data_IF_211852100488
#
_entry.id   IF_211852100488
#
_cell.length_a   1.000
_cell.length_b   1.000
_cell.length_c   1.000
_cell.angle_alpha   90.00
_cell.angle_beta   90.00
_cell.angle_gamma   90.00
#
_symmetry.space_group_name_H-M   'P 1'
#
loop_
_entity.id
_entity.type
_entity.pdbx_description
1 polymer ?
#
# COMPACT_ATOMS: atom_id res chain seq x y z
N UNK A 1 -21.55 5.79 -23.91
CA UNK A 1 -20.69 5.44 -22.87
C UNK A 1 -18.96 5.17 -22.92
N UNK A 2 -18.71 6.65 -22.24
CA UNK A 2 -17.33 6.82 -22.32
C UNK A 2 -16.35 5.95 -21.85
N UNK A 3 -15.60 4.73 -22.87
CA UNK A 3 -14.75 3.43 -22.41
C UNK A 3 -13.93 4.44 -21.22
N UNK A 4 -13.00 3.65 -20.57
CA UNK A 4 -12.21 3.82 -19.54
C UNK A 4 -11.28 4.81 -20.03
N UNK A 5 -10.47 5.96 -19.99
CA UNK A 5 -9.55 6.93 -20.43
C UNK A 5 -8.42 5.92 -20.18
N UNK A 6 -7.59 5.26 -21.18
CA UNK A 6 -6.27 4.60 -20.76
C UNK A 6 -5.29 6.22 -20.16
N UNK A 7 -5.21 5.76 -19.26
CA UNK A 7 -3.71 6.71 -18.68
C UNK A 7 -2.71 5.93 -18.44
N UNK A 8 -1.14 6.20 -18.62
CA UNK A 8 -0.27 5.73 -19.13
C UNK A 8 -0.05 5.32 -17.32
N UNK A 9 -0.04 3.80 -17.00
CA UNK A 9 0.07 3.60 -15.81
C UNK A 9 2.06 2.62 -15.90
N UNK A 10 2.61 3.44 -15.27
CA UNK A 10 4.15 3.29 -15.49
C UNK A 10 4.54 2.37 -14.68
N UNK A 11 5.26 1.71 -14.37
CA UNK A 11 6.14 0.85 -13.83
C UNK A 11 7.36 1.59 -13.31
N UNK A 12 7.94 2.02 -11.80
CA UNK A 12 9.38 2.52 -11.42
C UNK A 12 10.10 1.49 -11.49
N UNK A 13 11.02 1.28 -11.79
CA UNK A 13 12.20 0.81 -12.04
C UNK A 13 13.34 1.08 -11.13
N UNK A 14 13.37 -0.17 -9.66
CA UNK A 14 14.30 0.10 -8.85
C UNK A 14 16.02 -0.44 -9.30
N UNK A 15 15.53 -1.03 -10.50
CA UNK A 15 16.72 -2.12 -10.73
C UNK A 15 16.90 -3.25 -9.81
N UNK A 16 18.05 -4.12 -9.30
CA UNK A 16 18.40 -5.14 -8.72
C UNK A 16 18.58 -6.24 -9.79
N UNK A 17 18.66 -7.68 -9.00
CA UNK A 17 19.17 -8.81 -9.69
C UNK A 17 18.10 -9.45 -9.15
N UNK A 18 17.97 -10.55 -9.73
CA UNK A 18 17.18 -12.24 -9.45
C UNK A 18 15.72 -12.01 -9.93
N UNK A 19 14.76 -12.58 -9.38
CA UNK A 19 13.32 -12.40 -9.70
C UNK A 19 12.64 -11.44 -9.41
N UNK A 20 11.22 -10.89 -10.55
CA UNK A 20 11.08 -9.74 -10.23
C UNK A 20 10.03 -9.69 -9.11
N UNK A 21 10.32 -8.37 -8.33
CA UNK A 21 8.77 -8.51 -7.22
C UNK A 21 8.39 -7.00 -7.50
N UNK A 22 7.29 -7.17 -6.92
CA UNK A 22 6.17 -5.37 -7.35
C UNK A 22 6.53 -5.40 -5.56
N UNK A 23 6.35 -4.13 -5.42
CA UNK A 23 6.21 -3.29 -4.10
C UNK A 23 5.03 -2.60 -4.35
N UNK A 24 3.94 -2.62 -3.53
CA UNK A 24 2.45 -1.69 -3.93
C UNK A 24 2.58 -0.94 -2.45
N UNK A 25 2.73 0.51 -2.84
CA UNK A 25 2.45 1.04 -1.60
C UNK A 25 1.51 1.24 -0.74
N UNK A 26 1.11 2.20 0.41
CA UNK A 26 0.13 2.62 1.49
C UNK A 26 -0.22 4.08 0.73
N UNK A 27 -1.49 4.26 1.02
CA UNK A 27 -2.60 5.60 0.73
C UNK A 27 -1.59 6.71 1.66
N UNK A 28 -1.06 7.67 0.55
CA UNK A 28 -0.60 8.67 1.16
C UNK A 28 1.02 8.99 1.36
N UNK A 29 1.40 7.68 0.91
CA UNK A 29 3.07 7.40 0.75
C UNK A 29 3.45 6.70 -0.34
N UNK A 30 3.91 7.66 -1.22
CA UNK A 30 4.12 7.20 -2.62
C UNK A 30 5.39 6.26 -2.93
N UNK A 31 5.96 5.98 -3.81
CA UNK A 31 6.77 4.22 -3.46
C UNK A 31 8.44 4.82 -3.33
N UNK A 32 8.59 6.34 -3.40
CA UNK A 32 10.48 6.63 -2.97
C UNK A 32 10.12 6.70 -1.34
N UNK A 33 8.90 7.16 -1.11
CA UNK A 33 8.98 6.48 0.62
C UNK A 33 9.59 5.50 1.68
N UNK A 34 9.63 4.40 0.33
CA UNK A 34 10.22 2.72 0.53
C UNK A 34 11.66 2.42 0.21
N UNK A 35 11.94 3.71 -0.12
CA UNK A 35 13.44 3.36 -0.93
C UNK A 35 14.50 2.70 -0.06
N UNK A 36 14.52 3.05 1.27
CA UNK A 36 14.96 2.16 2.57
C UNK A 36 14.55 0.43 2.18
N UNK A 37 13.71 0.55 1.99
CA UNK A 37 13.18 -0.75 2.48
C UNK A 37 13.17 -1.75 1.12
N UNK A 38 13.29 -1.13 -0.08
CA UNK A 38 13.45 -1.56 -1.49
C UNK A 38 14.88 -1.79 -1.05
N UNK A 39 15.99 -0.96 -0.89
CA UNK A 39 17.09 -1.27 -0.64
C UNK A 39 17.76 -2.44 -0.42
N UNK A 40 16.94 -2.97 1.17
CA UNK A 40 17.55 -4.40 1.16
C UNK A 40 17.05 -5.88 0.39
N UNK A 41 16.04 -5.31 -0.21
CA UNK A 41 15.64 -6.06 -1.55
C UNK A 41 15.88 -6.46 -2.24
N UNK A 42 16.19 -5.17 -3.49
CA UNK A 42 17.10 -5.30 -4.57
C UNK A 42 18.50 -5.64 -4.44
N UNK A 43 19.57 -6.65 -3.24
CA UNK A 43 20.44 -7.54 -3.85
C UNK A 43 19.86 -8.51 -4.32
N UNK A 44 18.65 -9.00 -4.23
CA UNK A 44 17.73 -10.12 -4.19
C UNK A 44 16.96 -10.56 -5.31
N UNK A 45 16.06 -9.21 -5.43
CA UNK A 45 15.05 -8.89 -6.32
C UNK A 45 15.22 -8.18 -7.04
N UNK A 46 14.60 -8.06 -8.60
CA UNK A 46 14.95 -6.97 -9.26
C UNK A 46 12.79 -6.20 -9.26
N UNK A 47 13.14 -4.87 -8.48
CA UNK A 47 12.02 -4.41 -7.58
C UNK A 47 11.22 -3.50 -8.75
N UNK A 48 10.47 -3.53 -8.70
CA UNK A 48 9.84 -2.68 -9.46
C UNK A 48 8.35 -2.11 -8.63
N UNK A 49 7.67 -0.68 -8.67
CA UNK A 49 6.49 0.06 -7.83
C UNK A 49 6.03 0.39 -9.24
N UNK A 50 4.38 0.82 -8.35
CA UNK A 50 3.59 0.86 -9.46
C UNK A 50 3.49 2.51 -9.30
N UNK A 51 3.48 3.88 -10.19
CA UNK A 51 3.30 5.08 -10.62
C UNK A 51 1.46 5.17 -10.98
N UNK A 52 0.46 4.94 -9.39
CA UNK A 52 -0.22 4.56 -9.39
C UNK A 52 -1.49 5.99 -9.91
N UNK A 53 -2.65 5.80 -10.33
CA UNK A 53 -3.28 6.99 -11.01
C UNK A 53 -3.24 8.29 -10.24
N UNK A 54 -3.01 8.16 -8.91
CA UNK A 54 -3.41 9.56 -8.55
C UNK A 54 -2.17 10.62 -8.04
N UNK A 55 -0.49 9.63 -8.86
CA UNK A 55 0.44 10.14 -9.75
C UNK A 55 0.87 10.51 -10.95
N UNK A 56 -0.49 10.36 -11.54
CA UNK A 56 -0.76 11.18 -13.17
C UNK A 56 -1.34 11.85 -13.24
N UNK A 57 -0.64 13.25 -13.36
CA UNK A 57 -1.55 14.42 -13.90
C UNK A 57 -2.90 14.10 -14.81
N UNK A 58 -3.56 15.36 -14.45
CA UNK A 58 -4.99 14.49 -15.19
C UNK A 58 -5.65 13.54 -15.17
N UNK A 59 -5.47 12.57 -14.15
CA UNK A 59 -6.26 11.64 -13.26
C UNK A 59 -7.53 12.31 -12.50
N UNK A 60 -8.69 11.69 -12.38
CA UNK A 60 -9.71 12.48 -11.42
C UNK A 60 -10.46 11.27 -10.20
N UNK A 61 -9.86 11.76 -9.01
CA UNK A 61 -10.30 10.53 -7.87
C UNK A 61 -11.51 10.04 -8.23
N UNK A 62 -12.96 10.42 -8.61
CA UNK A 62 -14.05 10.06 -9.17
C UNK A 62 -14.09 8.51 -9.63
N UNK A 63 -12.93 8.16 -10.81
CA UNK A 63 -12.57 7.33 -11.61
C UNK A 63 -12.33 6.09 -10.33
N UNK A 64 -12.26 6.06 -8.93
CA UNK A 64 -12.24 5.21 -8.06
C UNK A 64 -13.47 5.12 -7.59
N UNK A 65 -14.19 3.74 -7.46
CA UNK A 65 -15.27 3.36 -7.07
C UNK A 65 -14.89 2.52 -5.91
N UNK A 66 -13.91 1.79 -5.94
CA UNK A 66 -13.75 0.51 -4.98
C UNK A 66 -12.23 0.53 -5.15
N UNK A 67 -11.48 -0.55 -4.37
CA UNK A 67 -10.18 -0.83 -4.14
C UNK A 67 -9.80 -1.79 -5.36
N UNK A 68 -11.24 -2.49 -5.93
CA UNK A 68 -10.51 -3.63 -7.01
C UNK A 68 -10.38 -2.83 -8.21
N UNK A 69 -10.74 -1.80 -8.20
CA UNK A 69 -9.83 -0.78 -9.08
C UNK A 69 -8.70 -0.56 -9.38
N UNK A 70 -7.56 -0.28 -8.01
CA UNK A 70 -6.74 -0.09 -7.88
C UNK A 70 -6.06 -1.54 -7.92
N UNK A 71 -6.68 -2.68 -7.95
CA UNK A 71 -6.10 -3.93 -8.35
C UNK A 71 -6.38 -4.57 -9.89
N UNK A 72 -7.21 -3.95 -10.49
CA UNK A 72 -6.86 -3.63 -11.71
C UNK A 72 -5.86 -3.01 -12.65
N UNK A 73 -5.64 -2.05 -11.86
CA UNK A 73 -4.50 -1.01 -12.41
C UNK A 73 -3.43 -1.41 -12.67
N UNK A 74 -3.30 -2.76 -10.87
CA UNK A 74 -1.80 -3.34 -10.70
C UNK A 74 -1.67 -4.50 -11.71
N UNK A 75 -2.53 -5.43 -12.36
CA UNK A 75 -3.03 -6.51 -13.20
C UNK A 75 -2.73 -6.08 -14.27
N UNK A 76 -3.76 -4.62 -14.81
CA UNK A 76 -3.10 -4.28 -16.20
C UNK A 76 -1.71 -3.52 -16.27
N UNK A 77 -0.95 -3.01 -15.28
CA UNK A 77 0.43 -2.76 -15.78
C UNK A 77 1.48 -3.54 -15.84
N UNK A 78 1.16 -4.64 -14.83
CA UNK A 78 2.22 -5.88 -15.11
C UNK A 78 1.80 -6.51 -15.78
N UNK A 79 1.11 -6.48 -16.62
CA UNK A 79 0.28 -7.88 -17.52
C UNK A 79 0.81 -6.59 -18.81
N UNK A 80 1.00 -5.92 -19.01
CA UNK A 80 1.37 -4.98 -20.06
C UNK A 80 2.75 -4.70 -20.17
N UNK A 81 3.47 -4.94 -18.85
CA UNK A 81 5.05 -4.97 -19.15
C UNK A 81 5.41 -6.69 -19.19
N UNK A 82 4.30 -7.53 -20.04
CA UNK A 82 5.14 -9.18 -19.89
C UNK A 82 5.09 -9.77 -19.13
N UNK A 83 4.95 -9.06 -17.51
CA UNK A 83 5.57 -10.04 -16.33
C UNK A 83 4.44 -10.74 -15.98
N UNK A 84 4.80 -12.17 -15.00
CA UNK A 84 3.89 -13.47 -14.82
C UNK A 84 4.92 -13.64 -13.50
N UNK A 85 4.48 -14.66 -12.18
CA UNK A 85 4.85 -15.50 -12.09
C UNK A 85 6.01 -14.52 -10.79
N UNK A 86 5.45 -13.24 -10.52
CA UNK A 86 6.27 -12.39 -9.76
C UNK A 86 5.91 -12.40 -7.94
N UNK A 87 6.90 -12.14 -7.33
CA UNK A 87 6.48 -11.53 -5.93
C UNK A 87 5.89 -10.73 -5.98
N UNK A 88 4.53 -10.32 -5.36
CA UNK A 88 3.93 -9.28 -4.83
C UNK A 88 4.22 -8.93 -3.73
N UNK A 89 4.32 -7.64 -3.27
CA UNK A 89 4.82 -7.05 -1.61
C UNK A 89 4.04 -5.97 -1.51
N UNK A 90 2.87 -6.08 -0.45
CA UNK A 90 2.15 -4.68 -0.55
C UNK A 90 1.73 -3.86 1.20
N UNK A 91 1.95 -2.86 0.97
CA UNK A 91 2.00 -2.30 2.36
C UNK A 91 0.12 -1.57 2.48
N UNK A 92 -0.40 -1.68 3.67
CA UNK A 92 -1.73 -1.12 3.87
C UNK A 92 -2.55 -1.16 2.59
N UNK A 93 -3.12 -0.55 1.58
CA UNK A 93 -4.08 -0.33 0.85
C UNK A 93 -3.67 -0.84 -0.17
N UNK A 94 -1.76 -1.12 -0.44
CA UNK A 94 -1.36 -1.93 -1.50
C UNK A 94 -0.77 -3.15 -1.34
N UNK A 95 -1.16 -3.84 0.15
CA UNK A 95 -1.24 -5.42 0.78
C UNK A 95 -2.96 -5.36 0.40
N UNK A 96 -3.51 -4.90 0.03
CA UNK A 96 -5.22 -5.47 -0.05
C UNK A 96 -5.36 -5.28 -1.95
N UNK A 97 -4.66 -4.18 -2.19
CA UNK A 97 -4.74 -4.16 -3.56
C UNK A 97 -4.13 -5.15 -4.33
N UNK A 98 -2.59 -6.14 -3.78
CA UNK A 98 -1.74 -7.33 -4.16
C UNK A 98 -2.85 -7.83 -3.92
N UNK A 99 -3.57 -8.12 -2.74
CA UNK A 99 -4.38 -9.66 -2.56
C UNK A 99 -5.20 -9.71 -3.61
N UNK A 100 -6.28 -8.70 -3.50
CA UNK A 100 -7.04 -8.72 -5.00
C UNK A 100 -6.71 -9.04 -6.29
N UNK A 101 -5.31 -8.85 -6.80
CA UNK A 101 -4.83 -8.64 -8.21
C UNK A 101 -4.30 -10.23 -7.92
N UNK A 102 -3.87 -11.11 -6.92
CA UNK A 102 -3.79 -12.12 -6.68
C UNK A 102 -4.69 -13.08 -7.21
N UNK A 103 -5.68 -12.41 -6.52
CA UNK A 103 -7.23 -13.39 -6.83
C UNK A 103 -8.10 -13.23 -7.86
N UNK A 104 -7.84 -11.85 -8.87
CA UNK A 104 -8.27 -11.83 -10.47
C UNK A 104 -7.35 -12.26 -11.23
N UNK A 105 -5.85 -12.46 -10.82
CA UNK A 105 -5.22 -13.19 -12.01
C UNK A 105 -4.23 -14.49 -11.27
N UNK A 106 -4.61 -15.62 -10.84
CA UNK A 106 -3.75 -16.37 -10.35
C UNK A 106 -2.09 -16.59 -10.99
N UNK A 107 -2.43 -16.46 -12.39
CA UNK A 107 -0.78 -16.44 -12.77
C UNK A 107 0.35 -15.75 -12.44
N UNK A 108 0.01 -14.22 -11.85
CA UNK A 108 0.38 -13.01 -12.07
C UNK A 108 1.45 -12.89 -10.97
N UNK A 109 0.96 -13.22 -9.85
CA UNK A 109 2.06 -13.76 -8.73
C UNK A 109 2.44 -15.57 -8.32
N UNK A 110 3.30 -15.61 -7.55
CA UNK A 110 4.11 -16.73 -7.20
C UNK A 110 4.24 -16.85 -5.75
N UNK A 111 4.09 -15.26 -5.35
CA UNK A 111 3.88 -15.42 -3.61
C UNK A 111 3.57 -13.64 -3.22
N UNK A 112 2.61 -13.79 -2.34
CA UNK A 112 2.17 -12.47 -1.59
C UNK A 112 2.44 -12.61 -0.30
N UNK A 113 2.89 -11.34 -0.01
CA UNK A 113 3.28 -10.40 1.52
C UNK A 113 2.79 -9.38 1.21
N UNK A 114 2.10 -9.21 2.52
CA UNK A 114 0.71 -8.81 2.65
C UNK A 114 1.37 -8.04 4.34
N UNK A 115 2.19 -6.45 4.13
CA UNK A 115 2.04 -6.03 5.15
C UNK A 115 1.20 -5.30 6.05
N UNK A 116 1.00 -5.06 6.62
CA UNK A 116 -0.49 -4.95 7.92
C UNK A 116 -1.87 -4.22 7.15
N UNK A 117 -2.31 -5.29 6.08
CA UNK A 117 -3.61 -5.18 5.37
C UNK A 117 -4.60 -4.77 6.34
N UNK A 118 -5.10 -3.33 5.41
CA UNK A 118 -6.75 -3.06 5.86
C UNK A 118 -8.06 -4.35 5.82
N UNK A 119 -7.54 -4.83 7.21
CA UNK A 119 -8.49 -6.04 7.08
C UNK A 119 -9.71 -5.94 8.12
N UNK A 120 -10.72 -5.34 7.83
CA UNK A 120 -11.94 -5.47 8.95
C UNK A 120 -12.34 -6.54 9.53
N UNK A 121 -13.17 -6.77 10.83
CA UNK A 121 -13.95 -7.87 11.08
C UNK A 121 -15.16 -7.32 12.62
N UNK A 122 -16.09 -7.97 12.54
CA UNK A 122 -17.14 -7.94 13.87
C UNK A 122 -17.58 -6.31 13.42
N UNK A 123 -17.54 -5.42 14.50
CA UNK A 123 -18.41 -4.29 14.78
C UNK A 123 -18.01 -2.97 13.25
N UNK A 124 -16.45 -3.32 13.56
CA UNK A 124 -15.74 -2.61 12.47
C UNK A 124 -16.17 -2.55 10.78
N UNK A 125 -16.40 -4.11 10.36
CA UNK A 125 -17.16 -4.22 9.55
C UNK A 125 -18.49 -3.88 8.91
N UNK A 126 -18.79 -4.00 10.65
CA UNK A 126 -20.64 -3.54 9.95
C UNK A 126 -20.75 -2.03 9.96
N UNK A 127 -19.77 -1.27 11.14
CA UNK A 127 -19.88 -0.06 10.67
C UNK A 127 -19.62 0.64 9.55
N UNK A 128 -18.48 0.44 8.92
CA UNK A 128 -17.93 0.44 7.50
C UNK A 128 -19.51 0.52 6.39
N UNK A 129 -19.81 -0.81 6.56
CA UNK A 129 -20.90 -1.26 5.57
C UNK A 129 -22.42 -0.48 6.15
N UNK A 130 -22.49 0.12 7.09
CA UNK A 130 -23.42 1.04 7.60
C UNK A 130 -23.05 2.28 6.67
N UNK A 131 -22.26 2.92 7.49
CA UNK A 131 -21.40 4.43 6.74
C UNK A 131 -21.24 4.15 5.09
N UNK A 132 -21.05 2.90 4.22
CA UNK A 132 -21.20 2.83 3.00
C UNK A 132 -22.41 3.03 2.56
N UNK A 133 -23.29 2.01 2.87
CA UNK A 133 -24.99 2.43 2.89
C UNK A 133 -25.40 3.97 2.70
N UNK A 134 -25.48 4.37 3.78
CA UNK A 134 -25.82 5.72 3.83
C UNK A 134 -24.97 6.86 3.58
N UNK A 135 -23.89 6.64 2.82
CA UNK A 135 -22.82 7.21 1.41
C UNK A 135 -22.19 8.39 2.56
N UNK A 136 -22.39 8.02 4.08
CA UNK A 136 -21.57 9.08 5.03
C UNK A 136 -19.79 8.84 5.12
N UNK A 137 -19.19 8.04 4.40
CA UNK A 137 -18.10 7.94 4.56
C UNK A 137 -17.02 8.35 4.66
N UNK A 138 -17.36 9.71 3.94
CA UNK A 138 -16.69 10.99 3.81
C UNK A 138 -16.35 11.72 4.69
N UNK A 139 -17.41 11.53 6.09
CA UNK A 139 -17.35 11.65 6.77
C UNK A 139 -16.61 11.18 8.37
N UNK A 140 -15.81 9.84 7.40
CA UNK A 140 -15.16 9.04 8.58
C UNK A 140 -13.90 9.87 8.83
N UNK A 141 -13.04 9.59 10.16
CA UNK A 141 -12.49 10.50 10.18
C UNK A 141 -11.02 10.12 9.65
N UNK A 142 -10.49 9.29 9.32
CA UNK A 142 -9.16 9.13 8.25
C UNK A 142 -9.22 9.73 6.75
N UNK A 143 -11.03 9.71 6.02
CA UNK A 143 -11.42 11.06 5.10
C UNK A 143 -11.68 12.04 5.17
N UNK A 144 -12.01 12.71 6.23
CA UNK A 144 -12.33 14.01 6.65
C UNK A 144 -10.69 14.83 6.90
N UNK A 145 -9.59 13.51 7.68
CA UNK A 145 -8.62 14.44 7.70
C UNK A 145 -7.64 14.29 6.42
N UNK A 146 -7.47 13.54 6.16
CA UNK A 146 -6.77 13.56 4.78
C UNK A 146 -7.43 14.82 3.92
N UNK A 147 -9.11 15.14 3.51
CA UNK A 147 -9.30 16.40 3.25
C UNK A 147 -8.96 17.89 4.01
N UNK A 148 -8.52 17.74 4.98
CA UNK A 148 -8.11 19.12 5.79
C UNK A 148 -6.12 18.98 5.94
N UNK A 149 -6.15 17.91 5.19
CA UNK A 149 -4.22 17.84 5.12
C UNK A 149 -3.89 19.63 4.73
N UNK A 150 -2.57 19.94 5.15
CA UNK A 150 -2.45 20.75 4.62
C UNK A 150 -1.15 20.33 3.48
N UNK A 151 -1.51 21.06 2.31
CA UNK A 151 -1.12 20.58 0.69
C UNK A 151 0.15 21.38 0.58
N UNK A 152 -0.29 22.89 0.40
CA UNK A 152 1.25 23.83 -0.03
C UNK A 152 2.35 24.03 1.29
N UNK A 153 3.19 23.83 0.64
CA UNK A 153 4.72 23.94 1.74
C UNK A 153 5.40 25.15 1.06
N UNK A 154 6.03 26.03 1.74
CA UNK A 154 7.06 27.56 1.37
C UNK A 154 8.14 26.43 0.82
N UNK A 155 8.62 25.61 1.74
CA UNK A 155 9.95 24.48 1.23
C UNK A 155 9.59 23.40 1.91
N UNK A 156 10.70 22.04 1.31
CA UNK A 156 10.70 20.70 1.99
C UNK A 156 11.31 21.15 3.64
N UNK A 157 11.88 21.99 4.35
CA UNK A 157 12.55 22.05 5.30
C UNK A 157 11.34 22.91 6.46
N UNK A 158 10.40 23.55 6.21
CA UNK A 158 9.54 24.04 6.93
C UNK A 158 8.40 22.58 6.98
N UNK A 159 7.94 21.91 5.68
CA UNK A 159 7.25 20.48 6.46
C UNK A 159 8.19 19.55 7.12
N UNK A 160 9.15 19.31 6.85
CA UNK A 160 9.77 18.32 7.90
C UNK A 160 9.65 18.85 9.00
N UNK A 161 10.31 19.82 9.03
CA UNK A 161 10.26 20.62 11.06
C UNK A 161 8.88 20.57 11.30
N UNK A 162 7.14 20.66 10.38
CA UNK A 162 6.48 20.45 11.44
C UNK A 162 6.02 19.04 11.39
N UNK A 163 6.31 18.02 10.52
CA UNK A 163 5.75 16.93 10.26
C UNK A 163 6.17 15.95 11.22
N UNK A 164 7.96 16.43 11.32
CA UNK A 164 8.75 15.63 12.58
C UNK A 164 7.80 15.27 13.67
N UNK A 165 6.90 16.35 13.94
CA UNK A 165 6.28 16.85 15.36
C UNK A 165 5.05 16.18 15.10
N UNK A 166 4.52 15.35 14.12
CA UNK A 166 3.11 14.27 14.13
C UNK A 166 3.55 13.14 14.73
N UNK A 167 2.26 12.94 15.55
CA UNK A 167 2.48 11.25 16.21
C UNK A 167 2.86 10.05 14.70
N UNK A 168 2.54 10.61 13.45
CA UNK A 168 2.37 9.68 12.60
C UNK A 168 3.90 9.49 12.12
N UNK A 169 4.50 10.44 12.28
CA UNK A 169 6.21 10.38 11.65
C UNK A 169 6.98 10.13 13.22
N UNK A 170 6.35 9.73 14.26
CA UNK A 170 7.60 9.76 15.09
C UNK A 170 8.18 8.75 15.73
N UNK A 171 8.00 7.38 14.88
CA UNK A 171 8.13 6.39 15.18
C UNK A 171 9.35 5.70 13.56
N UNK A 172 9.08 7.10 12.63
CA UNK A 172 9.50 6.39 11.49
C UNK A 172 10.97 6.73 11.29
N UNK A 173 11.82 5.94 10.99
CA UNK A 173 13.34 5.75 10.51
C UNK A 173 13.77 6.88 9.67
N UNK A 174 15.12 7.99 10.43
CA UNK A 174 15.08 8.84 9.38
C UNK A 174 15.62 9.53 8.13
N UNK A 175 15.98 7.87 7.88
CA UNK A 175 16.32 8.38 6.22
C UNK A 175 14.84 7.87 5.58
N UNK A 176 13.82 7.15 5.91
CA UNK A 176 12.59 7.15 6.02
C UNK A 176 11.80 8.30 5.81
N UNK A 177 11.57 8.62 7.16
CA UNK A 177 11.29 9.99 7.24
C UNK A 177 11.57 11.41 5.66
N UNK A 178 13.23 11.16 5.81
CA UNK A 178 13.58 11.96 4.20
C UNK A 178 13.46 11.83 3.26
N UNK A 179 13.15 10.30 3.25
CA UNK A 179 12.46 9.98 1.68
C UNK A 179 11.42 10.26 1.59
N UNK A 180 10.51 10.25 2.39
CA UNK A 180 8.64 10.82 2.60
C UNK A 180 8.84 12.75 2.12
N UNK A 181 9.90 13.24 2.66
CA UNK A 181 9.95 14.41 2.49
C UNK A 181 9.99 14.70 0.94
N UNK A 182 11.28 14.12 0.64
CA UNK A 182 11.95 13.80 -0.97
C UNK A 182 10.35 13.76 -1.70
N UNK A 183 10.27 12.55 -1.65
CA UNK A 183 9.35 12.11 -2.54
C UNK A 183 8.23 11.81 -2.69
N UNK A 184 7.06 12.54 -1.18
CA UNK A 184 5.56 13.61 -0.80
C UNK A 184 5.65 14.53 -1.37
N UNK A 185 6.78 15.19 -1.74
CA UNK A 185 6.32 16.68 -2.02
C UNK A 185 7.39 17.13 -3.21
N UNK A 186 6.23 17.55 -4.25
CA UNK A 186 6.62 17.86 -5.71
C UNK A 186 6.43 19.56 -5.58
N UNK A 187 7.46 20.01 -6.01
CA UNK A 187 8.03 21.64 -6.61
C UNK A 187 6.97 21.62 -7.71
N UNK A 188 6.25 23.16 -7.37
CA UNK A 188 5.33 23.49 -8.26
C UNK A 188 6.11 24.99 -8.84
N UNK A 189 5.46 25.46 -10.07
CA UNK A 189 6.93 26.30 -10.83
C UNK A 189 6.11 27.61 -10.11
N UNK A 190 5.56 28.06 -9.07
CA UNK A 190 5.83 29.12 -7.75
C UNK A 190 6.66 29.34 -7.20
N UNK A 191 7.72 27.63 -7.13
CA UNK A 191 8.38 27.74 -6.12
C UNK A 191 8.26 27.22 -4.73
N UNK A 192 6.69 26.55 -4.66
CA UNK A 192 6.57 25.87 -3.80
C UNK A 192 6.61 24.58 -3.79
N UNK A 193 6.06 24.09 -2.93
CA UNK A 193 5.82 22.47 -2.93
C UNK A 193 4.62 21.88 -2.78
N UNK A 194 4.03 21.14 -2.82
CA UNK A 194 2.99 20.43 -2.40
C UNK A 194 2.80 18.91 -2.84
N UNK A 195 1.79 18.20 -2.50
CA UNK A 195 1.58 16.94 -2.26
C UNK A 195 1.71 16.67 -3.19
N UNK A 196 2.59 15.27 -3.10
CA UNK A 196 3.03 14.40 -4.26
C UNK A 196 1.37 13.04 -5.08
N UNK A 197 1.26 13.17 -3.78
CA UNK A 197 -0.05 12.47 -3.97
C UNK A 197 -1.69 13.73 -3.40
N UNK A 198 -2.17 13.89 -4.30
CA UNK A 198 -2.99 15.23 -4.18
C UNK A 198 -4.25 14.55 -2.60
N UNK A 199 -4.62 15.70 -1.61
CA UNK A 199 -5.33 15.51 -0.36
C UNK A 199 -6.66 14.86 -0.98
N UNK A 200 -7.17 15.02 -2.17
CA UNK A 200 -8.54 14.44 -2.72
C UNK A 200 -8.36 13.24 -3.17
N UNK A 201 -7.49 12.68 -3.45
CA UNK A 201 -6.95 11.30 -4.10
C UNK A 201 -6.72 10.56 -2.71
N UNK A 202 -6.14 11.20 -1.57
CA UNK A 202 -5.98 10.29 -0.46
C UNK A 202 -7.21 9.82 0.25
N UNK A 203 -8.11 11.30 0.56
CA UNK A 203 -9.45 11.02 1.04
C UNK A 203 -10.12 10.09 0.33
N UNK A 204 -9.85 10.34 -1.05
CA UNK A 204 -11.12 8.93 -1.87
C UNK A 204 -10.89 7.68 -2.16
N UNK A 205 -9.83 7.20 -1.32
CA UNK A 205 -9.31 6.42 -1.29
C UNK A 205 -9.68 5.28 0.17
N UNK A 206 -10.16 6.56 1.63
CA UNK A 206 -10.30 6.69 2.51
C UNK A 206 -12.24 6.17 2.39
N UNK A 207 -12.33 7.13 1.61
CA UNK A 207 -14.16 7.23 1.45
C UNK A 207 -14.40 5.58 0.35
N UNK A 208 -13.25 4.72 -0.10
CA UNK A 208 -13.88 3.65 -1.08
C UNK A 208 -13.37 2.22 -0.33
N UNK A 209 -13.86 0.93 -0.72
CA UNK A 209 -13.06 0.23 0.36
C UNK A 209 -13.13 -1.04 -1.17
N UNK A 210 -12.15 -1.85 -0.82
CA UNK A 210 -12.67 -3.33 -1.31
C UNK A 210 -13.91 -3.97 -0.94
N UNK A 211 -14.40 -4.63 -2.17
CA UNK A 211 -15.89 -4.79 -1.92
C UNK A 211 -15.95 -6.52 -0.81
N UNK A 212 -14.75 -7.36 -1.66
CA UNK A 212 -15.13 -8.76 -1.07
C UNK A 212 -13.71 -8.92 -0.58
N UNK A 213 -12.85 -8.17 0.04
CA UNK A 213 -11.42 -8.61 0.31
C UNK A 213 -11.25 -10.20 1.08
N UNK A 214 -12.28 -10.55 2.53
CA UNK A 214 -12.21 -12.00 2.39
C UNK A 214 -12.52 -13.24 1.66
N UNK A 215 -13.53 -12.57 0.42
CA UNK A 215 -13.21 -13.89 -0.48
C UNK A 215 -12.42 -14.25 -1.09
N UNK A 216 -11.69 -12.75 -1.51
CA UNK A 216 -10.39 -12.45 -2.41
C UNK A 216 -9.14 -13.73 -1.69
N UNK A 217 -8.64 -13.21 -0.57
CA UNK A 217 -7.84 -13.76 0.30
C UNK A 217 -8.21 -15.21 0.57
N UNK A 218 -9.10 -15.56 0.36
CA UNK A 218 -9.48 -17.13 0.54
C UNK A 218 -9.35 -17.77 -1.09
N UNK A 219 -9.37 -17.02 -2.15
CA UNK A 219 -9.25 -17.28 -3.71
C UNK A 219 -7.62 -17.60 -4.06
N UNK A 220 -6.71 -16.39 -3.60
CA UNK A 220 -5.11 -16.61 -3.35
C UNK A 220 -5.24 -17.77 -3.71
N UNK A 221 -4.40 -18.75 -4.18
CA UNK A 221 -3.64 -20.10 -4.28
C UNK A 221 -2.06 -20.41 -4.24
N UNK A 222 -1.73 -18.96 -4.14
CA UNK A 222 0.14 -19.02 -4.30
C UNK A 222 0.33 -18.51 -2.45
N UNK A 223 1.70 -19.35 -1.83
CA UNK A 223 2.15 -18.73 -0.66
C UNK A 223 1.61 -17.24 -0.41
N UNK A 224 1.21 -17.06 0.95
CA UNK A 224 0.97 -15.67 1.34
C UNK A 224 1.26 -15.06 2.77
N UNK A 225 2.48 -14.23 2.99
CA UNK A 225 2.69 -14.33 4.47
C UNK A 225 1.84 -13.03 4.83
N UNK A 226 1.30 -13.02 5.80
CA UNK A 226 0.72 -11.77 6.51
C UNK A 226 1.31 -10.83 7.42
N UNK A 227 2.14 -9.89 7.95
CA UNK A 227 2.59 -9.25 9.11
C UNK A 227 1.52 -7.99 9.73
N UNK A 228 1.36 -8.22 10.95
CA UNK A 228 1.26 -7.12 11.52
C UNK A 228 2.29 -6.43 12.74
N UNK A 229 1.34 -5.33 12.58
CA UNK A 229 2.68 -4.64 13.69
C UNK A 229 2.12 -4.78 14.80
N UNK A 230 2.96 -4.56 15.75
CA UNK A 230 2.67 -5.11 17.33
C UNK A 230 1.75 -4.23 17.82
N UNK A 231 1.60 -3.10 17.53
CA UNK A 231 0.88 -1.69 17.53
C UNK A 231 0.00 -1.33 16.57
N UNK A 232 -0.39 -1.96 16.00
CA UNK A 232 -1.41 -1.45 14.77
C UNK A 232 -2.87 -1.23 15.61
N UNK A 233 -3.17 -0.01 14.69
CA UNK A 233 -4.49 0.40 14.90
C UNK A 233 -5.30 0.40 13.92
N UNK A 234 -4.68 -0.39 12.57
CA UNK A 234 -5.66 -0.54 11.02
C UNK A 234 -6.15 -1.76 11.16
N UNK A 235 -4.68 -2.78 11.63
CA UNK A 235 -5.31 -4.17 11.25
C UNK A 235 -4.99 -4.81 12.92
N UNK A 236 -6.27 -5.62 13.26
CA UNK A 236 -6.52 -5.37 14.58
C UNK A 236 -6.15 -6.73 14.78
N UNK A 237 -6.04 -7.47 16.37
CA UNK A 237 -5.55 -9.08 16.46
C UNK A 237 -6.97 -9.75 16.30
N UNK A 238 -8.10 -9.49 16.39
CA UNK A 238 -9.38 -10.39 15.73
C UNK A 238 -9.20 -10.71 13.97
N UNK A 239 -8.91 -9.62 13.72
CA UNK A 239 -8.59 -9.55 12.04
C UNK A 239 -7.39 -10.99 11.54
N UNK A 240 -6.24 -10.77 12.51
CA UNK A 240 -4.94 -11.71 12.02
C UNK A 240 -5.65 -13.24 12.47
N UNK A 241 -6.81 -13.23 13.49
CA UNK A 241 -6.52 -14.62 13.96
C UNK A 241 -8.08 -15.28 13.27
N UNK A 242 -8.68 -14.30 12.49
CA UNK A 242 -9.59 -14.67 11.42
C UNK A 242 -9.00 -15.04 10.00
N UNK A 243 -7.50 -14.28 9.80
CA UNK A 243 -7.24 -14.86 8.53
C UNK A 243 -6.13 -16.29 8.73
N UNK A 244 -5.53 -16.84 10.26
CA UNK A 244 -5.41 -18.09 10.63
C UNK A 244 -6.40 -18.96 10.06
N UNK A 245 -7.59 -18.65 10.95
CA UNK A 245 -8.37 -19.47 10.62
C UNK A 245 -9.06 -19.69 9.47
N UNK A 246 -9.22 -18.95 8.54
CA UNK A 246 -9.88 -18.53 6.83
C UNK A 246 -8.97 -19.69 6.00
N UNK A 247 -7.74 -19.35 5.80
CA UNK A 247 -6.86 -19.99 4.97
C UNK A 247 -5.50 -20.72 5.36
N UNK A 248 -5.27 -22.14 5.03
CA UNK A 248 -4.39 -22.81 5.97
C UNK A 248 -3.15 -22.54 5.16
N UNK A 249 -2.76 -22.23 4.06
CA UNK A 249 -1.81 -21.74 3.15
C UNK A 249 -1.12 -20.28 3.69
N UNK A 250 -1.67 -19.79 4.45
CA UNK A 250 -1.81 -18.24 4.73
C UNK A 250 -0.58 -18.50 5.82
N UNK A 251 0.95 -17.90 6.39
CA UNK A 251 2.10 -17.98 7.02
C UNK A 251 1.47 -16.35 7.86
N UNK A 252 1.25 -16.52 9.25
CA UNK A 252 1.31 -14.65 9.74
C UNK A 252 2.22 -14.39 10.70
N UNK A 253 2.91 -13.34 10.89
CA UNK A 253 4.11 -12.98 11.58
C UNK A 253 3.55 -11.74 12.48
N UNK A 254 3.85 -11.16 13.73
CA UNK A 254 3.62 -10.10 13.97
C UNK A 254 5.13 -9.47 14.70
N UNK A 255 5.84 -8.30 14.14
CA UNK A 255 6.42 -7.50 13.88
C UNK A 255 6.44 -6.73 15.66
N UNK A 256 7.19 -6.57 16.87
CA UNK A 256 6.59 -6.47 17.75
C UNK A 256 7.11 -4.58 17.72
N UNK A 257 6.67 -4.16 18.95
CA UNK A 257 6.81 -2.73 19.34
C UNK A 257 6.83 -1.87 18.12
N UNK A 258 5.73 -1.89 16.87
CA UNK A 258 5.82 -1.27 15.52
C UNK A 258 4.10 -0.70 15.08
N UNK A 259 3.84 0.17 14.45
CA UNK A 259 2.73 0.67 13.91
C UNK A 259 2.15 0.11 12.65
N UNK A 260 0.99 0.37 12.56
CA UNK A 260 0.70 0.56 10.96
C UNK A 260 2.02 0.68 9.90
N UNK A 261 3.10 1.40 9.99
CA UNK A 261 3.91 2.12 9.94
C UNK A 261 4.88 1.38 9.33
N UNK A 262 4.74 -0.25 9.98
CA UNK A 262 6.87 -0.56 10.76
C UNK A 262 7.32 -0.87 9.41
N UNK A 263 6.83 -0.82 8.26
CA UNK A 263 7.80 -0.67 6.61
C UNK A 263 8.85 0.33 6.62
N UNK A 264 8.04 1.83 7.31
CA UNK A 264 9.12 2.88 7.46
C UNK A 264 9.62 3.30 8.87
N UNK A 265 9.50 2.48 10.00
CA UNK A 265 9.71 2.20 10.99
C UNK A 265 10.77 1.86 11.56
N UNK A 266 10.80 0.67 10.69
CA UNK A 266 11.63 -0.98 11.01
C UNK A 266 11.67 -1.51 9.55
N UNK A 267 12.67 -0.81 8.94
CA UNK A 267 12.62 -1.44 6.95
C UNK A 267 13.14 -2.58 7.49
N UNK A 268 14.59 -2.48 7.60
CA UNK A 268 15.05 -3.85 7.55
C UNK A 268 14.34 -4.73 8.29
N UNK A 269 14.22 -4.44 9.67
CA UNK A 269 13.43 -5.98 9.91
C UNK A 269 12.18 -6.07 8.92
N UNK A 270 11.46 -5.30 8.65
CA UNK A 270 10.33 -5.37 7.46
C UNK A 270 10.89 -6.78 6.45
N UNK A 271 12.05 -6.15 5.46
CA UNK A 271 13.21 -6.51 4.70
C UNK A 271 13.59 -8.79 5.21
N UNK A 272 13.76 -8.25 6.43
CA UNK A 272 14.34 -10.02 6.75
C UNK A 272 13.16 -10.48 6.54
N UNK A 273 11.72 -9.99 7.31
CA UNK A 273 10.64 -11.11 7.02
C UNK A 273 10.48 -11.10 6.11
N UNK A 274 10.21 -10.56 5.15
CA UNK A 274 9.90 -10.50 3.48
C UNK A 274 11.05 -11.73 3.44
N UNK A 275 12.23 -11.72 3.28
CA UNK A 275 12.97 -12.62 2.98
C UNK A 275 12.92 -13.64 2.94
N UNK A 276 12.94 -14.10 4.41
CA UNK A 276 12.76 -15.09 5.32
C UNK A 276 11.61 -16.29 5.14
N UNK A 277 10.70 -15.26 4.20
CA UNK A 277 9.56 -16.50 3.85
C UNK A 277 9.46 -16.14 2.33
N UNK A 278 10.54 -15.90 1.70
CA UNK A 278 10.42 -15.96 0.32
C UNK A 278 11.38 -16.83 0.17
N UNK A 279 12.35 -17.60 0.91
CA UNK A 279 13.32 -18.25 1.07
C UNK A 279 12.68 -19.68 1.41
N UNK A 280 11.78 -19.78 2.19
CA UNK A 280 11.02 -20.69 2.41
C UNK A 280 9.88 -21.04 1.63
N UNK A 281 9.65 -20.26 0.69
CA UNK A 281 8.28 -20.46 -0.05
C UNK A 281 8.93 -20.96 -1.62
N UNK A 282 10.46 -20.84 -1.94
CA UNK A 282 11.32 -21.22 -2.82
C UNK A 282 11.35 -22.89 -3.35
N UNK A 283 11.50 -23.25 -1.54
CA UNK A 283 11.89 -24.83 -1.92
C UNK A 283 10.76 -25.51 -1.96
N UNK A 284 9.38 -25.17 -1.79
CA UNK A 284 7.90 -25.99 -1.53
C UNK A 284 7.32 -25.77 -2.88
#
# INVERSE_FOLDING_TARGET
>A
MTGPRAFPLELEDWGGTGPVLHLAHANGFPPGTYRKLIGFLTPRYHVFTLRNRWLVPGTDPRDIHTWDDVAGDLVHALRARGLERIVGVGHSLGSVATLLAASQDPGLFRAVVALDPVLLTGRRLRLLRVLTWLKLRGWFPPASQARNRRELWPSREEAAGKLRHKPLFQKFDPECFQDYITSGLTGTPEGTFRLSIPKAWEARIFETSPRHVWRSLRAVRVPVLVVRGGDSDVFFPDALERVRGTVSHVRTEVLPDTTHLFPLEQPEACAQRILAFLDGAADG
#
